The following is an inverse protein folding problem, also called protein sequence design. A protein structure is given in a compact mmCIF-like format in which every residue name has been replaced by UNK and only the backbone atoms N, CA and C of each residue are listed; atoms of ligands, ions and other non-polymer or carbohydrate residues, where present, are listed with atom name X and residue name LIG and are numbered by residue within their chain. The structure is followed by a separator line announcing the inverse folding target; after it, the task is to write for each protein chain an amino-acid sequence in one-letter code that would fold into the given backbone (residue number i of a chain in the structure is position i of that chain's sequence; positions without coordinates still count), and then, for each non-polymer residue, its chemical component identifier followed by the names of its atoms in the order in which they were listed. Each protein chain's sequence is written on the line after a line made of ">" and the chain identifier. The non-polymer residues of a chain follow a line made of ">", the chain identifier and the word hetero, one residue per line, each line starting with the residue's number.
data_IF_295844894576
#
_entry.id   IF_295844894576
#
_cell.length_a   1.000
_cell.length_b   1.000
_cell.length_c   1.000
_cell.angle_alpha   90.00
_cell.angle_beta   90.00
_cell.angle_gamma   90.00
#
_symmetry.space_group_name_H-M   'P 1'
#
loop_
_entity.id
_entity.type
_entity.pdbx_description
1 polymer ?
#
# COMPACT_ATOMS: atom_id res chain seq x y z
N UNK A 1 12.02 35.74 1.37
CA UNK A 1 11.85 33.92 1.21
C UNK A 1 11.19 33.68 -0.13
N UNK A 2 11.64 33.01 -0.76
CA UNK A 2 10.67 32.96 -1.62
C UNK A 2 9.96 31.51 -1.33
N UNK A 3 8.56 31.16 -1.65
CA UNK A 3 7.72 30.52 -0.53
C UNK A 3 8.35 29.27 -1.88
N UNK A 4 8.40 28.14 -1.85
CA UNK A 4 8.47 27.45 -3.09
C UNK A 4 7.32 26.35 -2.76
N UNK A 5 6.33 26.83 -3.94
CA UNK A 5 5.31 26.47 -4.52
C UNK A 5 5.18 25.26 -4.59
N UNK A 6 4.42 24.20 -3.72
CA UNK A 6 4.64 22.93 -4.20
C UNK A 6 3.18 22.38 -5.37
N UNK A 7 3.21 21.95 -5.88
CA UNK A 7 1.81 21.27 -6.61
C UNK A 7 1.90 20.47 -6.56
N UNK A 8 0.70 19.64 -6.03
CA UNK A 8 0.49 18.02 -5.59
C UNK A 8 -0.88 17.69 -7.06
N UNK A 9 -0.91 16.71 -7.77
CA UNK A 9 -1.66 16.12 -8.25
C UNK A 9 -2.68 14.69 -7.63
N UNK A 10 -3.34 14.73 -7.61
CA UNK A 10 -3.83 13.38 -7.57
C UNK A 10 -5.01 12.61 -8.21
N UNK A 11 -4.13 11.30 -8.63
CA UNK A 11 -4.59 10.63 -9.40
C UNK A 11 -5.62 9.17 -8.70
N UNK A 12 -6.92 9.23 -9.17
CA UNK A 12 -8.07 8.25 -8.67
C UNK A 12 -8.57 7.61 -9.72
N UNK A 13 -8.53 5.79 -9.66
CA UNK A 13 -8.98 5.02 -11.11
C UNK A 13 -9.60 3.55 -9.97
N UNK A 14 -10.00 3.10 -10.84
CA UNK A 14 -9.93 1.60 -10.55
C UNK A 14 -8.28 0.70 -10.71
N UNK A 15 -8.86 -0.44 -9.81
CA UNK A 15 -7.27 -1.48 -10.05
C UNK A 15 -7.62 -1.24 -11.41
N UNK A 16 -6.06 -1.67 -11.81
CA UNK A 16 -5.84 -2.11 -13.34
C UNK A 16 -6.21 -0.74 -14.84
N UNK A 17 -6.78 0.63 -14.58
CA UNK A 17 -6.69 1.18 -14.68
C UNK A 17 -5.82 2.25 -15.40
N UNK A 18 -4.62 1.99 -15.37
CA UNK A 18 -3.38 2.57 -15.86
C UNK A 18 -3.04 4.19 -14.81
N UNK A 19 -3.12 4.50 -13.57
CA UNK A 19 -3.19 5.42 -12.83
C UNK A 19 -1.51 5.32 -12.82
N UNK A 20 -0.80 4.68 -12.83
CA UNK A 20 0.56 4.84 -12.54
C UNK A 20 1.39 4.89 -14.35
N UNK A 21 0.59 5.12 -14.89
CA UNK A 21 1.17 5.16 -16.67
C UNK A 21 0.82 6.76 -16.77
N UNK A 22 -0.22 7.08 -16.04
CA UNK A 22 -0.83 8.71 -16.07
C UNK A 22 0.17 9.25 -15.35
N UNK A 23 0.46 8.76 -14.37
CA UNK A 23 1.43 9.64 -13.71
C UNK A 23 2.72 9.95 -13.86
N UNK A 24 3.20 8.75 -14.91
CA UNK A 24 4.92 8.77 -15.57
C UNK A 24 4.63 9.48 -16.39
N UNK A 25 3.65 9.85 -17.34
CA UNK A 25 2.76 10.65 -18.46
C UNK A 25 3.08 12.12 -17.82
N UNK A 26 2.37 12.68 -16.90
CA UNK A 26 2.58 13.55 -16.19
C UNK A 26 4.24 14.21 -15.93
N UNK A 27 4.47 13.17 -15.27
CA UNK A 27 5.93 13.27 -15.00
C UNK A 27 7.25 13.72 -16.29
N UNK A 28 6.77 13.03 -17.16
CA UNK A 28 7.58 13.36 -18.46
C UNK A 28 7.34 14.54 -18.69
N UNK A 29 5.94 15.06 -19.04
CA UNK A 29 5.67 16.50 -19.75
C UNK A 29 6.01 17.18 -18.66
N UNK A 30 6.21 17.01 -17.40
CA UNK A 30 6.81 18.00 -16.83
C UNK A 30 8.37 18.61 -16.61
N UNK A 31 9.09 17.27 -16.65
CA UNK A 31 10.37 17.01 -17.21
C UNK A 31 10.85 17.26 -18.62
N UNK A 32 10.56 16.49 -19.12
CA UNK A 32 11.27 16.17 -20.79
C UNK A 32 10.46 16.63 -21.69
N UNK A 33 9.52 16.78 -21.74
CA UNK A 33 8.25 17.25 -22.99
C UNK A 33 8.41 18.48 -23.29
N UNK A 34 9.82 19.14 -23.31
CA UNK A 34 10.38 20.20 -24.15
C UNK A 34 11.79 19.41 -24.76
N UNK A 35 12.01 18.49 -24.30
CA UNK A 35 13.40 17.80 -24.72
C UNK A 35 13.42 16.95 -26.13
N UNK A 36 12.43 16.44 -26.61
CA UNK A 36 12.22 15.71 -27.73
C UNK A 36 12.61 14.29 -27.64
N UNK A 37 12.51 13.60 -26.88
CA UNK A 37 12.85 12.43 -26.94
C UNK A 37 11.22 12.09 -26.71
N UNK A 38 10.99 10.90 -27.38
CA UNK A 38 9.33 9.94 -27.00
C UNK A 38 9.55 9.31 -25.62
N UNK A 39 8.31 9.01 -24.91
CA UNK A 39 7.82 9.14 -23.78
C UNK A 39 8.44 7.57 -23.83
N UNK A 40 8.13 6.71 -24.66
CA UNK A 40 8.90 5.00 -24.83
C UNK A 40 10.31 5.18 -24.20
N UNK A 41 11.08 6.41 -24.82
CA UNK A 41 12.60 6.57 -24.66
C UNK A 41 12.94 6.93 -23.56
N UNK A 42 12.36 7.88 -22.93
CA UNK A 42 12.27 8.54 -21.66
C UNK A 42 11.70 7.51 -20.80
N UNK A 43 11.10 6.46 -20.42
CA UNK A 43 10.47 5.34 -19.71
C UNK A 43 11.77 4.45 -19.54
N UNK A 44 12.45 4.20 -20.82
CA UNK A 44 13.83 3.27 -20.28
C UNK A 44 14.70 3.96 -20.04
N UNK A 45 14.95 5.15 -19.52
CA UNK A 45 15.73 5.48 -19.29
C UNK A 45 15.57 6.48 -17.37
N UNK A 46 14.56 6.58 -17.43
CA UNK A 46 13.84 7.32 -16.16
C UNK A 46 13.25 5.71 -15.35
N UNK A 47 12.72 4.88 -15.99
CA UNK A 47 12.09 3.91 -14.90
C UNK A 47 12.90 3.35 -13.46
N UNK A 48 13.70 3.80 -13.16
CA UNK A 48 14.11 3.61 -12.19
C UNK A 48 14.96 5.10 -11.01
N UNK A 49 14.83 6.17 -11.91
CA UNK A 49 14.83 7.92 -11.28
C UNK A 49 13.36 8.51 -10.35
N UNK A 50 12.33 7.90 -10.34
CA UNK A 50 11.57 8.58 -9.39
C UNK A 50 11.85 8.95 -8.02
N UNK A 51 13.06 8.36 -7.85
CA UNK A 51 13.30 8.77 -6.34
C UNK A 51 14.10 9.91 -6.27
N UNK A 52 15.08 10.17 -7.33
CA UNK A 52 16.23 11.12 -7.12
C UNK A 52 15.94 12.76 -8.14
N UNK A 53 14.98 12.73 -8.21
CA UNK A 53 14.75 13.88 -8.40
C UNK A 53 13.32 14.24 -7.51
N UNK A 54 13.09 16.03 -7.42
CA UNK A 54 12.17 16.66 -6.87
C UNK A 54 10.66 16.53 -7.01
N UNK A 55 10.12 15.56 -7.72
CA UNK A 55 9.39 14.76 -8.42
C UNK A 55 8.83 13.55 -8.28
N UNK A 56 7.87 13.33 -6.87
CA UNK A 56 7.70 11.92 -6.24
C UNK A 56 6.56 11.15 -6.82
N UNK A 57 6.47 10.57 -7.14
CA UNK A 57 4.92 9.97 -7.35
C UNK A 57 5.41 8.96 -6.11
N UNK A 58 3.96 9.42 -5.24
CA UNK A 58 3.77 9.12 -4.23
C UNK A 58 2.41 7.91 -4.31
N UNK A 59 3.22 6.71 -4.56
CA UNK A 59 1.97 5.53 -4.12
C UNK A 59 1.61 5.50 -2.52
N UNK A 60 0.15 5.64 -2.20
CA UNK A 60 -0.68 5.42 -1.11
C UNK A 60 -0.27 4.51 -0.55
N UNK A 61 -0.41 2.88 -1.63
CA UNK A 61 -0.19 1.57 -1.19
C UNK A 61 0.94 1.51 -0.14
N UNK A 62 2.23 2.03 -1.13
CA UNK A 62 3.16 2.16 -0.22
C UNK A 62 3.57 2.36 0.77
N UNK A 63 3.30 3.60 0.93
CA UNK A 63 3.43 3.92 2.38
C UNK A 63 2.47 3.12 3.40
N UNK A 64 1.51 2.23 3.17
CA UNK A 64 0.74 1.61 3.46
C UNK A 64 1.50 0.19 4.04
N UNK A 65 1.58 -0.41 3.14
CA UNK A 65 3.12 -1.44 3.17
C UNK A 65 3.42 -1.63 3.68
N UNK A 66 4.84 -0.63 4.03
CA UNK A 66 5.39 -0.26 4.61
C UNK A 66 5.37 -0.51 6.66
N UNK A 67 4.39 0.45 6.44
CA UNK A 67 3.80 0.41 8.06
C UNK A 67 3.36 -1.42 8.60
N UNK A 68 2.90 -1.76 7.55
CA UNK A 68 2.51 -2.90 7.89
C UNK A 68 3.83 -4.00 7.80
N UNK A 69 4.59 -3.67 6.79
CA UNK A 69 5.95 -4.61 7.11
C UNK A 69 6.33 -4.57 8.18
N UNK A 70 6.60 -3.24 8.52
CA UNK A 70 7.13 -2.79 10.01
C UNK A 70 6.45 -3.35 11.33
N UNK A 71 4.99 -3.15 11.05
CA UNK A 71 4.49 -3.71 11.91
C UNK A 71 4.38 -5.26 12.19
N UNK A 72 4.36 -5.76 11.17
CA UNK A 72 4.15 -7.17 11.43
C UNK A 72 5.56 -8.22 11.49
N UNK A 73 6.75 -7.18 11.26
CA UNK A 73 8.10 -7.89 10.96
C UNK A 73 8.41 -8.36 9.37
N UNK A 74 7.31 -8.17 8.50
CA UNK A 74 7.14 -8.94 7.33
C UNK A 74 7.89 -8.48 5.99
N UNK A 75 8.99 -9.03 5.47
CA UNK A 75 9.87 -7.73 4.32
C UNK A 75 8.61 -7.39 3.27
N UNK A 76 8.84 -6.36 3.07
CA UNK A 76 8.74 -5.21 2.75
C UNK A 76 7.97 -5.77 0.89
N UNK A 77 9.45 -7.05 0.07
CA UNK A 77 9.12 -6.87 -0.99
C UNK A 77 8.20 -8.01 -1.18
N UNK A 78 7.44 -9.01 0.01
CA UNK A 78 6.56 -9.99 0.26
C UNK A 78 4.96 -9.26 -0.21
N UNK A 79 4.86 -8.13 0.32
CA UNK A 79 3.56 -7.30 0.14
C UNK A 79 3.53 -6.82 -0.93
N UNK A 80 4.43 -6.80 -2.21
CA UNK A 80 4.38 -6.63 -3.84
C UNK A 80 3.81 -7.67 -4.59
N UNK A 81 4.08 -8.53 -3.98
CA UNK A 81 3.78 -9.99 -4.67
C UNK A 81 2.10 -10.45 -4.53
N UNK A 82 1.45 -10.38 -5.82
CA UNK A 82 0.31 -10.64 -5.78
C UNK A 82 -0.25 -12.30 -5.17
N UNK A 83 0.46 -13.13 -5.70
CA UNK A 83 0.69 -14.52 -4.94
C UNK A 83 0.29 -14.67 -3.52
N UNK A 84 1.33 -14.14 -3.01
CA UNK A 84 1.51 -14.17 -1.78
C UNK A 84 0.35 -12.89 -1.21
N UNK A 85 -0.14 -12.08 -2.02
CA UNK A 85 -1.27 -11.41 -1.10
C UNK A 85 -2.50 -12.39 -1.12
N UNK A 86 -2.90 -13.09 -2.13
CA UNK A 86 -4.07 -13.76 -2.37
C UNK A 86 -3.83 -14.99 -2.10
N UNK A 87 -2.91 -15.71 -1.37
CA UNK A 87 -2.66 -17.17 -1.09
C UNK A 87 -2.09 -17.59 0.34
N UNK A 88 -1.28 -16.28 0.94
CA UNK A 88 -0.94 -16.55 2.16
C UNK A 88 -1.69 -15.75 3.39
N UNK A 89 -1.72 -16.26 4.25
CA UNK A 89 -2.08 -15.26 5.84
C UNK A 89 -0.96 -14.95 6.41
N UNK A 90 -0.75 -13.61 7.66
CA UNK A 90 -0.30 -13.61 8.56
C UNK A 90 -0.67 -13.94 9.45
N UNK A 91 -0.33 -14.81 10.52
CA UNK A 91 -0.72 -15.66 11.90
C UNK A 91 -0.06 -14.52 13.09
N UNK A 92 -1.43 -13.87 13.44
CA UNK A 92 -0.48 -12.95 14.69
C UNK A 92 0.25 -13.64 16.16
N UNK A 93 -0.20 -14.28 16.40
CA UNK A 93 0.78 -14.77 17.79
C UNK A 93 1.74 -15.48 17.46
N UNK A 94 2.02 -16.05 16.21
CA UNK A 94 3.26 -16.51 15.80
C UNK A 94 4.65 -15.73 14.67
N UNK A 95 4.01 -14.32 14.27
CA UNK A 95 4.61 -14.14 13.36
C UNK A 95 5.30 -14.40 11.94
N UNK A 96 4.36 -15.11 11.48
CA UNK A 96 4.93 -16.09 10.17
C UNK A 96 4.03 -15.85 9.11
N UNK A 97 4.09 -15.86 8.51
CA UNK A 97 3.03 -15.93 6.77
C UNK A 97 3.60 -17.15 6.08
N UNK A 98 2.22 -17.62 6.63
CA UNK A 98 2.17 -18.97 5.37
C UNK A 98 1.13 -19.16 4.48
N UNK A 99 0.86 -20.07 3.93
CA UNK A 99 -0.64 -20.87 3.08
C UNK A 99 -1.04 -21.85 4.44
N UNK A 100 -0.11 -22.31 5.15
CA UNK A 100 -0.72 -23.32 6.00
C UNK A 100 -1.50 -22.49 7.44
N UNK A 101 -2.96 -22.50 7.40
CA UNK A 101 -4.01 -22.48 7.89
C UNK A 101 -4.26 -23.24 9.57
N UNK A 102 -4.11 -24.62 9.44
CA UNK A 102 -4.19 -25.31 10.33
C UNK A 102 -4.31 -25.28 11.53
N UNK A 103 -3.34 -24.60 12.10
CA UNK A 103 -3.14 -24.62 13.56
C UNK A 103 -3.94 -23.44 14.23
N UNK A 104 -4.76 -22.24 13.28
CA UNK A 104 -5.26 -20.74 13.83
C UNK A 104 -6.04 -21.00 14.65
N UNK A 105 -6.81 -20.44 15.72
CA UNK A 105 -7.84 -20.56 15.88
C UNK A 105 -8.96 -20.30 15.32
N UNK A 106 -8.92 -18.86 14.83
CA UNK A 106 -10.05 -18.12 13.61
C UNK A 106 -8.81 -17.89 12.34
N UNK A 107 -9.47 -18.04 11.39
CA UNK A 107 -8.66 -17.54 9.95
C UNK A 107 -9.89 -16.32 9.36
N UNK A 108 -9.16 -15.22 9.05
CA UNK A 108 -9.84 -14.30 8.12
C UNK A 108 -9.40 -14.28 6.86
N UNK A 109 -11.02 -14.34 6.21
CA UNK A 109 -10.46 -14.37 4.46
C UNK A 109 -11.03 -12.75 3.93
N UNK A 110 -12.43 -11.92 4.60
CA UNK A 110 -12.56 -10.93 3.79
C UNK A 110 -12.55 -10.52 5.03
N UNK A 111 -12.81 -9.13 4.67
CA UNK A 111 -12.80 -7.70 5.10
C UNK A 111 -14.27 -7.85 5.56
N UNK A 112 -15.12 -8.13 5.77
CA UNK A 112 -16.62 -8.62 6.66
C UNK A 112 -16.53 -9.23 7.06
N UNK A 113 -15.63 -10.51 7.41
CA UNK A 113 -15.40 -10.76 8.81
C UNK A 113 -15.13 -9.75 9.60
N UNK A 114 -14.38 -9.10 9.81
CA UNK A 114 -13.75 -8.14 10.78
C UNK A 114 -16.17 -7.46 11.15
N UNK A 115 -15.42 -7.75 12.66
CA UNK A 115 -16.93 -7.06 13.49
C UNK A 115 -16.08 -5.01 14.08
N UNK A 116 -16.47 -4.57 12.95
CA UNK A 116 -16.14 -3.08 12.86
C UNK A 116 -16.53 -2.28 14.32
N UNK A 117 -17.68 -2.81 15.24
CA UNK A 117 -17.91 -1.97 16.47
C UNK A 117 -17.09 -1.98 17.56
N UNK A 118 -15.57 -2.74 17.47
CA UNK A 118 -15.17 -2.73 18.39
C UNK A 118 -13.66 -1.73 18.17
N UNK A 119 -12.96 -1.15 19.02
CA UNK A 119 -11.88 -0.50 18.94
C UNK A 119 -11.06 -1.30 19.21
N UNK A 120 -11.09 -2.72 19.60
CA UNK A 120 -9.88 -3.54 20.07
C UNK A 120 -9.30 -4.59 19.22
N UNK A 121 -9.65 -3.83 17.76
CA UNK A 121 -9.23 -5.54 16.78
C UNK A 121 -7.40 -5.87 16.73
N UNK A 122 -6.59 -4.71 17.47
CA UNK A 122 -5.41 -5.25 17.10
C UNK A 122 -4.71 -5.88 18.26
N UNK A 123 -5.38 -5.48 19.67
CA UNK A 123 -4.70 -6.07 20.75
C UNK A 123 -5.79 -7.55 20.85
N UNK A 124 -6.86 -7.62 20.00
CA UNK A 124 -7.28 -9.00 19.94
C UNK A 124 -6.93 -9.73 19.19
N UNK A 125 -6.20 -9.33 18.24
CA UNK A 125 -5.70 -10.15 17.54
C UNK A 125 -4.09 -10.65 17.50
N UNK A 126 -3.50 -9.88 18.71
CA UNK A 126 -1.93 -10.58 19.18
C UNK A 126 -2.34 -11.43 20.30
N UNK A 127 -3.35 -11.46 21.32
CA UNK A 127 -3.63 -12.12 21.77
C UNK A 127 -4.31 -13.39 21.55
N UNK A 128 -4.79 -13.26 20.55
CA UNK A 128 -5.25 -14.79 19.86
C UNK A 128 -4.64 -15.54 18.85
N UNK A 129 -4.45 -16.50 18.54
CA UNK A 129 -4.00 -17.29 17.43
C UNK A 129 -4.47 -17.32 16.01
N UNK A 130 -4.88 -15.83 15.63
CA UNK A 130 -5.55 -15.73 14.31
C UNK A 130 -4.53 -15.20 13.43
N UNK A 131 -5.07 -15.93 12.20
CA UNK A 131 -4.97 -15.88 10.93
C UNK A 131 -5.17 -15.29 10.11
N UNK A 132 -4.84 -14.16 9.31
CA UNK A 132 -5.63 -12.68 8.39
C UNK A 132 -4.74 -12.79 7.05
N UNK A 133 -5.37 -13.37 6.21
CA UNK A 133 -5.16 -13.05 4.81
C UNK A 133 -4.25 -12.08 4.55
N UNK A 134 -3.33 -11.63 3.64
CA UNK A 134 -2.33 -11.01 3.22
C UNK A 134 -2.85 -9.53 2.60
N UNK A 135 -3.84 -9.78 2.00
CA UNK A 135 -5.07 -8.49 1.03
C UNK A 135 -5.64 -8.40 2.44
N UNK A 136 -6.43 -8.62 2.98
CA UNK A 136 -7.42 -8.52 4.27
C UNK A 136 -6.84 -7.75 5.29
N UNK A 137 -5.97 -7.75 5.72
CA UNK A 137 -5.40 -7.33 6.29
C UNK A 137 -4.65 -5.86 5.80
N UNK A 138 -4.16 -5.93 4.75
CA UNK A 138 -3.29 -4.93 3.85
C UNK A 138 -5.16 -3.70 3.52
N UNK A 139 -6.24 -4.27 3.17
CA UNK A 139 -7.53 -3.52 3.49
C UNK A 139 -7.87 -3.06 4.39
N UNK A 140 -7.85 -4.21 5.52
CA UNK A 140 -8.35 -3.32 6.78
C UNK A 140 -7.33 -2.07 7.69
N UNK A 141 -6.18 -2.59 7.28
CA UNK A 141 -5.22 -1.00 8.02
C UNK A 141 -5.79 -0.20 7.07
N UNK A 142 -5.34 0.22 5.57
CA UNK A 142 -5.98 1.03 4.80
C UNK A 142 -7.05 1.88 4.81
N UNK A 143 -8.26 1.16 5.24
CA UNK A 143 -9.63 1.52 5.50
C UNK A 143 -10.09 1.76 6.84
N UNK A 144 -9.67 0.99 7.97
CA UNK A 144 -10.05 0.92 8.94
C UNK A 144 -9.27 1.96 10.08
N UNK A 145 -7.85 1.52 9.56
CA UNK A 145 -7.11 2.67 10.70
C UNK A 145 -6.54 3.58 9.78
N UNK A 146 -6.22 4.08 8.82
CA UNK A 146 -6.00 4.97 8.16
C UNK A 146 -6.82 6.02 7.75
N UNK A 147 -7.66 5.56 7.01
CA UNK A 147 -8.86 6.22 6.92
C UNK A 147 -9.75 6.49 7.91
N UNK A 148 -10.20 5.77 9.03
CA UNK A 148 -11.18 5.93 9.56
C UNK A 148 -10.67 6.79 10.91
N UNK A 149 -9.44 6.89 10.94
CA UNK A 149 -9.22 7.09 12.63
C UNK A 149 -7.80 8.40 11.82
N UNK A 150 -7.05 8.68 11.21
CA UNK A 150 -6.39 10.13 10.60
C UNK A 150 -7.04 10.75 9.73
N UNK A 151 -7.99 10.19 8.77
CA UNK A 151 -8.39 11.24 7.99
C UNK A 151 -10.12 11.87 8.32
N UNK A 152 -10.65 11.15 9.51
CA UNK A 152 -12.04 12.28 10.37
C UNK A 152 -11.40 13.06 11.04
N UNK A 153 -10.28 13.52 11.23
CA UNK A 153 -9.73 14.31 12.11
C UNK A 153 -8.97 15.54 11.37
N UNK A 154 -8.64 15.44 10.38
CA UNK A 154 -8.06 16.18 9.31
C UNK A 154 -8.74 17.08 8.51
N UNK A 155 -9.87 17.01 8.25
CA UNK A 155 -11.13 17.52 8.12
C UNK A 155 -12.60 17.66 8.61
#
# INVERSE_FOLDING_TARGET
>A
MSINKVTIVGIKGFKGSGKDTVASMISYILHDGIMKASYDTWLLYHKNDFIENDEIIIHFADKLKEDIAGFCNIDRKLLDRQDIKEENYYNFKTGIVSTNIKDADVVINDIDEFDYDNLAPLLFLYNNNISIKIRVLLQYYGTNIIRNHFWREAF
#
